data_IF_814463710266
#
_entry.id   IF_814463710266
#
_cell.length_a   1.000
_cell.length_b   1.000
_cell.length_c   1.000
_cell.angle_alpha   90.00
_cell.angle_beta   90.00
_cell.angle_gamma   90.00
#
_symmetry.space_group_name_H-M   'P 1'
#
loop_
_entity.id
_entity.type
_entity.pdbx_description
1 polymer ?
#
# COMPACT_ATOMS: atom_id res chain seq x y z
N UNK A 1 14.94 -27.03 17.40
CA UNK A 1 13.68 -26.28 17.46
C UNK A 1 13.31 -24.97 17.20
N UNK A 2 12.66 -25.18 15.61
CA UNK A 2 12.17 -23.85 15.06
C UNK A 2 11.34 -22.98 15.98
N UNK A 3 11.31 -21.66 16.11
CA UNK A 3 10.16 -21.41 16.62
C UNK A 3 8.92 -20.72 15.58
N UNK A 4 9.58 -20.67 14.17
CA UNK A 4 8.26 -20.68 13.02
C UNK A 4 8.45 -22.02 11.99
N UNK A 5 7.54 -21.97 11.93
CA UNK A 5 7.26 -22.93 10.38
C UNK A 5 7.20 -22.27 9.23
N UNK A 6 8.38 -22.74 8.57
CA UNK A 6 8.41 -21.51 7.43
C UNK A 6 7.82 -22.00 5.65
N UNK A 7 6.93 -21.56 5.56
CA UNK A 7 6.84 -22.38 3.84
C UNK A 7 7.27 -20.88 2.89
N UNK A 8 7.83 -21.92 1.91
CA UNK A 8 8.27 -20.97 0.54
C UNK A 8 7.02 -20.80 -0.24
N UNK A 9 6.25 -20.02 -0.97
CA UNK A 9 5.68 -19.83 -2.14
C UNK A 9 6.38 -18.84 -3.13
N UNK A 10 5.94 -18.94 -4.12
CA UNK A 10 6.08 -18.40 -5.18
C UNK A 10 5.28 -16.99 -5.87
N UNK A 11 5.51 -15.95 -5.99
CA UNK A 11 5.17 -14.89 -5.78
C UNK A 11 4.47 -14.25 -6.77
N UNK A 12 4.30 -14.91 -8.03
CA UNK A 12 3.60 -15.29 -9.40
C UNK A 12 2.06 -15.97 -8.84
N UNK A 13 2.20 -17.13 -7.91
CA UNK A 13 1.25 -17.27 -7.92
C UNK A 13 0.02 -16.82 -6.45
N UNK A 14 -0.98 -17.23 -6.48
CA UNK A 14 -1.56 -17.20 -5.48
C UNK A 14 -1.08 -17.89 -4.12
N UNK A 15 -1.42 -17.75 -2.73
CA UNK A 15 -0.99 -18.62 -2.11
C UNK A 15 -2.39 -18.46 -0.61
N UNK A 16 -2.58 -19.57 -0.20
CA UNK A 16 -2.91 -19.87 1.18
C UNK A 16 -2.28 -20.00 2.39
N UNK A 17 -3.15 -19.22 3.79
CA UNK A 17 -2.39 -18.76 5.02
C UNK A 17 -3.41 -19.25 6.13
N UNK A 18 -3.74 -19.80 6.21
CA UNK A 18 -5.01 -20.46 7.12
C UNK A 18 -6.50 -20.22 6.34
N UNK A 19 -7.08 -19.13 6.77
CA UNK A 19 -8.27 -19.06 6.21
C UNK A 19 -8.33 -17.96 5.36
N UNK A 20 -6.72 -17.14 5.07
CA UNK A 20 -6.71 -15.65 4.07
C UNK A 20 -6.13 -16.73 2.69
N UNK A 21 -6.42 -16.16 1.92
CA UNK A 21 -5.96 -16.33 0.29
C UNK A 21 -5.26 -14.80 0.19
N UNK A 22 -3.58 -15.15 0.17
CA UNK A 22 -2.86 -14.56 -0.49
C UNK A 22 -2.71 -14.17 -2.11
N UNK A 23 -2.66 -12.98 -2.72
CA UNK A 23 -2.28 -12.79 -3.96
C UNK A 23 -1.34 -11.41 -4.21
N UNK A 24 -0.46 -11.66 -5.00
CA UNK A 24 0.55 -11.07 -5.17
C UNK A 24 0.76 -9.94 -6.39
N UNK A 25 1.33 -8.91 -6.59
CA UNK A 25 2.13 -8.14 -7.81
C UNK A 25 3.29 -7.78 -7.76
N UNK A 26 3.72 -7.42 -8.86
CA UNK A 26 5.15 -7.15 -9.03
C UNK A 26 5.20 -5.61 -8.98
N UNK A 27 5.88 -5.07 -8.10
CA UNK A 27 5.82 -3.46 -7.71
C UNK A 27 7.08 -3.12 -9.16
N UNK A 28 6.75 -1.46 -9.60
CA UNK A 28 7.28 -0.70 -10.04
C UNK A 28 8.39 0.28 -8.81
N UNK A 29 9.83 -0.23 -8.67
CA UNK A 29 10.65 0.03 -7.86
C UNK A 29 12.24 -0.36 -8.46
N UNK A 30 12.89 0.36 -8.05
CA UNK A 30 14.57 -0.37 -8.43
C UNK A 30 14.95 -1.69 -8.38
N UNK A 31 14.61 -2.11 -6.44
CA UNK A 31 14.84 -3.09 -6.04
C UNK A 31 13.39 -4.09 -6.25
N UNK A 32 13.95 -5.48 -6.97
CA UNK A 32 12.53 -6.61 -6.91
C UNK A 32 11.67 -6.54 -5.44
N UNK A 33 10.41 -6.16 -5.87
CA UNK A 33 9.58 -6.47 -4.50
C UNK A 33 8.10 -7.03 -5.46
N UNK A 34 7.39 -7.38 -4.22
CA UNK A 34 5.61 -7.74 -4.54
C UNK A 34 4.90 -6.48 -3.65
N UNK A 35 4.19 -6.19 -4.49
CA UNK A 35 2.33 -5.81 -3.22
C UNK A 35 2.00 -7.08 -3.11
N UNK A 36 0.98 -7.11 -1.77
CA UNK A 36 0.35 -8.15 -1.19
C UNK A 36 -0.83 -7.92 -0.94
N UNK A 37 -1.77 -8.51 -1.32
CA UNK A 37 -3.05 -9.03 -0.58
C UNK A 37 -3.78 -9.92 -0.08
N UNK A 38 -4.35 -9.84 0.92
CA UNK A 38 -4.94 -10.55 1.64
C UNK A 38 -6.76 -10.24 1.97
N UNK A 39 -7.04 -11.75 1.19
CA UNK A 39 -8.50 -11.63 1.49
C UNK A 39 -9.08 -12.84 2.31
N UNK A 40 -9.57 -12.41 3.46
CA UNK A 40 -10.13 -12.96 4.36
C UNK A 40 -12.36 -12.48 3.94
N UNK A 41 -12.76 -12.49 5.29
CA UNK A 41 -14.12 -11.88 5.82
C UNK A 41 -13.72 -10.37 5.23
N UNK A 42 -12.64 -9.49 5.63
CA UNK A 42 -12.61 -8.57 4.84
C UNK A 42 -11.12 -8.59 4.10
N UNK A 43 -10.81 -7.41 3.32
CA UNK A 43 -9.65 -7.43 2.08
C UNK A 43 -8.69 -6.27 2.54
N UNK A 44 -7.68 -6.58 2.63
CA UNK A 44 -6.30 -5.44 2.70
C UNK A 44 -4.98 -5.73 1.81
N UNK A 45 -4.64 -4.69 1.06
CA UNK A 45 -3.63 -4.56 0.02
C UNK A 45 -2.61 -3.93 0.56
N UNK A 46 -1.41 -4.00 0.61
CA UNK A 46 -0.57 -3.32 0.91
C UNK A 46 0.69 -3.01 -0.60
N UNK A 47 1.15 -2.00 -1.31
CA UNK A 47 1.72 -1.74 -2.27
C UNK A 47 2.66 -2.39 -2.26
N UNK A 48 3.56 -2.28 -0.75
CA UNK A 48 5.21 -2.51 -0.88
C UNK A 48 5.81 -1.19 -1.40
N UNK A 49 7.09 -0.81 -1.68
CA UNK A 49 7.73 -0.09 -2.30
C UNK A 49 7.15 0.03 -3.71
N UNK A 50 6.89 1.28 -4.69
CA UNK A 50 6.27 1.10 -5.52
C UNK A 50 5.88 2.73 -5.98
N UNK A 51 5.82 2.62 -7.45
CA UNK A 51 5.01 3.69 -8.69
C UNK A 51 3.77 3.58 -8.75
N UNK A 52 3.13 4.63 -8.94
CA UNK A 52 1.42 4.27 -8.66
C UNK A 52 1.10 3.70 -10.58
N UNK A 53 0.56 2.52 -10.72
CA UNK A 53 0.39 2.16 -11.90
C UNK A 53 -1.03 1.64 -11.93
N UNK A 54 -1.48 1.78 -13.21
CA UNK A 54 -2.58 0.97 -13.97
C UNK A 54 -2.97 -0.30 -13.12
N UNK A 55 -2.23 -1.34 -13.72
CA UNK A 55 -1.96 -2.33 -13.07
C UNK A 55 -2.52 -2.55 -11.47
N UNK A 56 -1.91 -1.92 -11.10
CA UNK A 56 -1.54 -1.57 -9.19
C UNK A 56 -2.98 -1.68 -8.96
N UNK A 57 -3.46 -0.24 -9.27
CA UNK A 57 -4.87 0.19 -8.86
C UNK A 57 -5.98 -1.24 -9.19
N UNK A 58 -6.08 -1.95 -10.47
CA UNK A 58 -6.67 -3.26 -10.85
C UNK A 58 -6.46 -4.43 -10.32
N UNK A 59 -5.13 -4.48 -9.26
CA UNK A 59 -5.27 -5.57 -8.67
C UNK A 59 -5.46 -5.16 -7.37
N UNK A 60 -5.40 -4.02 -6.93
CA UNK A 60 -6.22 -3.79 -5.51
C UNK A 60 -7.23 -2.90 -5.41
N UNK A 61 -8.21 -3.29 -6.57
CA UNK A 61 -9.54 -3.55 -6.68
C UNK A 61 -10.44 -3.83 -5.54
N UNK A 62 -11.35 -2.76 -4.98
CA UNK A 62 -12.13 -2.99 -4.13
C UNK A 62 -11.85 -3.90 -3.21
N UNK A 63 -10.47 -3.28 -2.73
CA UNK A 63 -10.01 -3.94 -1.35
C UNK A 63 -10.84 -2.77 -0.34
N UNK A 64 -11.06 -3.15 1.25
CA UNK A 64 -11.37 -2.88 2.06
C UNK A 64 -10.43 -1.64 2.52
N UNK A 65 -9.15 -1.90 2.31
CA UNK A 65 -8.19 -1.07 3.21
C UNK A 65 -6.95 -1.37 1.80
N UNK A 66 -6.68 0.05 1.62
CA UNK A 66 -5.50 -0.23 1.07
C UNK A 66 -3.91 0.50 1.90
N UNK A 67 -3.16 0.20 1.76
CA UNK A 67 -2.01 0.89 2.80
C UNK A 67 -0.76 0.58 1.34
N UNK A 68 -0.31 2.26 1.27
CA UNK A 68 0.54 2.90 0.30
C UNK A 68 1.70 2.75 1.12
N UNK A 69 3.23 2.46 0.14
CA UNK A 69 3.90 3.46 0.36
C UNK A 69 4.29 4.72 -0.06
N UNK A 70 3.85 6.00 0.44
CA UNK A 70 3.42 7.51 -0.04
C UNK A 70 4.03 8.70 0.71
N UNK A 71 5.67 8.88 0.75
CA UNK A 71 6.19 9.60 1.80
C UNK A 71 6.51 10.91 1.63
N UNK A 72 5.82 11.17 0.07
CA UNK A 72 6.53 12.51 -0.38
C UNK A 72 4.60 12.93 -0.76
N UNK A 73 4.67 14.69 -1.04
CA UNK A 73 4.01 15.64 -1.76
C UNK A 73 4.80 15.61 -3.06
N UNK A 74 3.54 16.12 -4.36
CA UNK A 74 4.41 16.31 -5.31
C UNK A 74 5.57 17.58 -5.11
N UNK A 75 5.26 18.78 -4.05
CA UNK A 75 6.19 19.28 -3.88
C UNK A 75 7.43 18.77 -3.60
N UNK A 76 7.48 17.80 -2.44
CA UNK A 76 8.95 17.47 -1.83
C UNK A 76 9.44 16.13 -2.62
N UNK A 77 8.73 15.65 -3.29
CA UNK A 77 9.26 14.29 -4.24
C UNK A 77 10.81 14.43 -4.76
N UNK A 78 11.51 13.56 -4.60
CA UNK A 78 12.67 13.62 -6.07
C UNK A 78 12.34 13.45 -6.98
N UNK A 79 13.67 13.84 -8.17
CA UNK A 79 13.38 13.79 -9.43
C UNK A 79 14.23 13.13 -9.85
N UNK A 80 14.39 11.58 -9.77
CA UNK A 80 13.16 10.78 -10.24
C UNK A 80 13.07 10.14 -8.60
N UNK A 81 11.78 9.92 -8.55
CA UNK A 81 11.10 9.39 -7.30
C UNK A 81 11.11 7.52 -7.51
N UNK A 82 11.58 6.97 -6.44
CA UNK A 82 10.71 5.43 -6.56
C UNK A 82 9.80 5.01 -5.83
N UNK A 83 9.42 6.15 -5.33
CA UNK A 83 8.33 5.75 -4.61
C UNK A 83 6.75 7.20 -5.30
N UNK A 84 5.66 6.43 -4.80
CA UNK A 84 4.81 7.21 -5.02
C UNK A 84 4.31 8.87 -4.38
N UNK A 85 4.40 9.64 -4.66
CA UNK A 85 3.58 10.71 -3.82
C UNK A 85 1.74 10.49 -3.23
N UNK A 86 2.00 11.19 -2.25
CA UNK A 86 0.67 11.14 -1.90
C UNK A 86 -0.49 11.60 -2.45
N UNK A 87 -0.33 11.94 -3.31
CA UNK A 87 -1.55 12.32 -4.18
C UNK A 87 -1.80 11.72 -5.76
N UNK A 88 -0.43 10.93 -5.73
CA UNK A 88 -0.88 9.50 -6.79
C UNK A 88 -1.19 8.34 -5.70
N UNK A 89 -1.07 8.23 -4.54
CA UNK A 89 -1.89 7.30 -3.68
C UNK A 89 -3.13 7.61 -3.71
N UNK A 90 -3.74 8.72 -3.19
CA UNK A 90 -4.88 9.24 -3.60
C UNK A 90 -5.38 9.12 -4.74
N UNK A 91 -5.19 8.86 -5.98
CA UNK A 91 -5.67 8.61 -7.33
C UNK A 91 -5.78 7.20 -7.72
N UNK A 92 -4.63 6.63 -7.02
CA UNK A 92 -4.81 4.94 -7.02
C UNK A 92 -5.94 4.35 -5.78
N UNK A 93 -6.20 4.65 -4.90
CA UNK A 93 -6.90 4.40 -4.23
C UNK A 93 -8.47 4.28 -4.72
N UNK A 94 -9.02 6.06 -5.60
CA UNK A 94 -9.74 6.52 -5.98
C UNK A 94 -10.14 5.37 -7.43
N UNK A 95 -9.11 5.38 -8.08
CA UNK A 95 -9.30 3.89 -9.41
C UNK A 95 -9.34 3.32 -9.01
N UNK A 96 -8.70 2.57 -7.87
CA UNK A 96 -8.76 1.05 -7.11
C UNK A 96 -10.36 0.65 -6.66
N UNK A 97 -11.10 2.21 -6.04
CA UNK A 97 -12.41 1.93 -5.31
C UNK A 97 -12.32 1.00 -3.73
N UNK A 98 -11.05 1.66 -3.33
CA UNK A 98 -10.95 0.96 -2.23
C UNK A 98 -11.83 1.31 -1.01
N UNK A 99 -11.90 1.20 -0.04
CA UNK A 99 -12.51 1.97 1.39
C UNK A 99 -12.01 2.61 2.08
N UNK A 100 -10.77 2.42 2.25
CA UNK A 100 -10.17 3.72 3.08
C UNK A 100 -8.16 3.40 2.48
N UNK A 101 -7.87 4.72 2.31
CA UNK A 101 -6.03 4.29 2.00
C UNK A 101 -5.60 4.51 3.40
N UNK A 102 -4.59 4.16 3.67
CA UNK A 102 -3.49 4.26 4.79
C UNK A 102 -2.51 4.80 4.27
N UNK A 103 -1.76 5.40 4.72
CA UNK A 103 0.03 5.87 4.37
C UNK A 103 1.06 5.47 4.67
N UNK A 104 2.05 5.01 4.70
CA UNK A 104 3.43 4.70 5.28
C UNK A 104 4.51 4.97 4.75
N UNK A 105 5.84 4.83 5.22
CA UNK A 105 6.64 5.32 4.58
C UNK A 105 7.39 6.54 4.75
N UNK A 106 6.64 7.03 5.76
CA UNK A 106 7.01 8.71 5.85
C UNK A 106 8.41 8.63 5.87
N UNK A 107 9.42 9.62 5.55
CA UNK A 107 10.55 10.09 6.04
C UNK A 107 10.71 10.62 7.78
N UNK A 108 11.72 11.11 8.16
CA UNK A 108 11.26 11.31 9.79
C UNK A 108 12.00 13.12 9.08
N UNK A 109 11.41 13.58 10.26
CA UNK A 109 10.61 14.68 10.04
C UNK A 109 10.08 15.33 8.68
N UNK A 110 9.37 14.81 8.46
CA UNK A 110 8.64 15.56 6.57
C UNK A 110 7.53 15.86 7.70
N UNK A 111 6.88 16.53 6.86
CA UNK A 111 5.50 17.69 6.91
C UNK A 111 4.40 16.27 7.04
N UNK A 112 4.48 15.75 7.82
CA UNK A 112 2.84 14.20 7.92
C UNK A 112 1.17 15.11 7.39
N UNK A 113 1.40 16.37 8.28
CA UNK A 113 0.26 16.94 7.51
C UNK A 113 -0.33 17.52 6.57
N UNK A 114 0.86 17.79 5.80
CA UNK A 114 1.14 18.44 4.34
C UNK A 114 0.85 17.09 3.42
N UNK A 115 1.13 15.75 3.74
CA UNK A 115 0.98 14.42 3.16
C UNK A 115 0.03 13.94 3.10
N UNK A 116 -0.95 13.98 4.22
CA UNK A 116 -2.42 13.52 4.63
C UNK A 116 -3.07 14.57 3.59
N UNK A 117 -2.80 15.87 3.80
CA UNK A 117 -3.33 16.76 3.32
C UNK A 117 -4.05 16.68 1.92
N UNK A 118 -2.81 16.38 1.18
CA UNK A 118 -2.36 15.90 -0.26
C UNK A 118 -2.86 14.91 -0.45
N UNK A 119 -3.38 13.82 0.29
CA UNK A 119 -4.18 12.45 -0.23
C UNK A 119 -5.78 12.74 0.09
N UNK A 120 -6.00 13.22 1.37
CA UNK A 120 -7.43 13.38 1.32
C UNK A 120 -8.27 14.63 0.22
N UNK A 121 -7.51 15.38 -0.40
CA UNK A 121 -7.83 16.14 -1.65
C UNK A 121 -8.73 15.06 -2.41
N UNK A 122 -7.60 14.16 -2.81
CA UNK A 122 -8.24 13.53 -3.79
C UNK A 122 -9.24 11.91 -3.32
N UNK A 123 -8.72 11.56 -2.23
CA UNK A 123 -9.17 10.74 -1.45
C UNK A 123 -9.60 10.95 0.10
N UNK A 124 -10.75 11.45 0.34
CA UNK A 124 -11.27 11.61 1.58
C UNK A 124 -10.83 10.31 2.52
N UNK A 125 -11.16 9.72 2.29
CA UNK A 125 -11.18 8.46 3.48
C UNK A 125 -9.51 7.76 3.64
N UNK A 126 -8.29 8.73 3.81
CA UNK A 126 -7.36 8.74 4.45
C UNK A 126 -6.51 8.91 5.58
N UNK A 127 -5.73 8.13 5.74
CA UNK A 127 -5.01 8.15 7.32
C UNK A 127 -3.33 7.94 7.08
N UNK A 128 -2.78 8.58 7.91
CA UNK A 128 -1.41 8.34 8.14
C UNK A 128 -1.52 6.50 9.09
N UNK A 129 -0.92 5.63 9.09
CA UNK A 129 -0.61 4.66 9.45
C UNK A 129 0.55 5.28 10.90
N UNK A 130 0.53 4.79 12.11
CA UNK A 130 0.92 4.94 13.50
C UNK A 130 1.75 3.25 13.57
N UNK A 131 3.20 3.57 13.96
CA UNK A 131 3.98 2.57 14.90
C UNK A 131 3.01 2.04 16.24
N UNK A 132 3.06 0.83 16.32
CA UNK A 132 1.82 0.50 17.55
C UNK A 132 1.16 0.73 17.47
N UNK A 133 0.32 1.09 16.51
CA UNK A 133 -1.42 0.94 16.96
C UNK A 133 -2.14 -0.07 16.02
N UNK A 134 -2.96 -0.58 16.71
CA UNK A 134 -3.99 -1.44 16.13
C UNK A 134 -5.28 -0.92 15.59
N UNK A 135 -5.36 -1.39 14.32
CA UNK A 135 -6.08 -0.61 13.93
C UNK A 135 -6.98 -2.12 13.07
N UNK A 136 -8.75 -2.05 13.29
CA UNK A 136 -9.41 -3.27 12.50
C UNK A 136 -9.72 -3.49 10.98
N UNK A 137 -9.47 -3.77 10.10
CA UNK A 137 -10.12 -3.63 8.74
C UNK A 137 -11.48 -4.10 8.60
#
# INVERSE_FOLDING_TARGET
TGVFDVHFTDAESTAQCGPFALRFAPTVHPLPGYAVRVDGDASFAYTGDSLATHALAAWAKQADVLLCDAPFTKQTAPSPSPHMTAEQAGELARNAQVGALWISHLVPGSDEQAVLCAARKIFQDSSLVEEMADRTV
#
